data_IF_977504569309
#
_entry.id   IF_977504569309
#
_cell.length_a   1.000
_cell.length_b   1.000
_cell.length_c   1.000
_cell.angle_alpha   90.00
_cell.angle_beta   90.00
_cell.angle_gamma   90.00
#
_symmetry.space_group_name_H-M   'P 1'
#
loop_
_entity.id
_entity.type
_entity.pdbx_description
1 polymer ?
#
# COMPACT_ATOMS: atom_id res chain seq x y z
N UNK A 1 28.62 54.01 -4.08
CA UNK A 1 26.86 53.67 -4.64
C UNK A 1 26.45 52.29 -4.35
N UNK A 2 26.53 52.02 -2.84
CA UNK A 2 26.59 50.69 -2.29
C UNK A 2 24.95 49.95 -2.24
N UNK A 3 24.62 48.96 -3.14
CA UNK A 3 23.35 48.34 -3.10
C UNK A 3 22.91 47.44 -1.47
N UNK A 4 21.78 47.35 -1.39
CA UNK A 4 21.58 47.04 0.07
C UNK A 4 21.62 45.53 -0.10
N UNK A 5 21.96 45.01 0.79
CA UNK A 5 21.77 42.95 0.39
C UNK A 5 20.30 43.30 1.21
N UNK A 6 19.25 42.02 0.70
CA UNK A 6 18.69 41.50 1.11
C UNK A 6 18.83 40.23 1.90
N UNK A 7 18.86 40.33 3.27
CA UNK A 7 18.38 38.92 3.98
C UNK A 7 16.86 37.91 3.36
N UNK A 8 16.87 36.69 3.33
CA UNK A 8 16.24 36.15 3.28
C UNK A 8 15.86 35.88 4.64
N UNK A 9 15.28 35.88 5.16
CA UNK A 9 14.74 35.10 6.49
C UNK A 9 13.96 34.01 6.22
N UNK A 10 14.81 32.53 6.23
CA UNK A 10 14.47 31.55 6.14
C UNK A 10 13.41 30.93 7.65
N UNK A 11 12.48 30.95 7.40
CA UNK A 11 10.84 30.39 8.32
C UNK A 11 11.64 29.11 8.63
N UNK A 12 12.06 29.34 9.80
CA UNK A 12 11.97 27.42 10.65
C UNK A 12 10.25 27.37 10.73
N UNK A 13 10.03 26.01 10.20
CA UNK A 13 9.02 25.15 10.76
C UNK A 13 8.90 24.80 11.87
N UNK A 14 8.97 25.16 12.89
CA UNK A 14 8.07 24.74 14.07
C UNK A 14 7.01 23.99 14.43
N UNK A 15 7.34 22.76 13.88
CA UNK A 15 6.26 21.60 14.23
C UNK A 15 6.09 21.46 16.09
N UNK A 16 4.58 22.67 16.49
CA UNK A 16 4.05 22.32 17.84
C UNK A 16 3.29 21.47 17.91
N UNK A 17 3.38 20.14 18.32
CA UNK A 17 2.63 19.04 18.75
C UNK A 17 1.61 19.49 19.70
N UNK A 18 0.64 20.12 19.56
CA UNK A 18 -0.49 20.27 20.73
C UNK A 18 -1.01 19.45 21.44
N UNK A 19 -0.69 18.53 22.44
CA UNK A 19 -1.04 17.65 23.61
C UNK A 19 -2.42 18.09 24.42
N UNK A 20 -3.69 17.46 23.80
CA UNK A 20 -5.19 17.88 24.43
C UNK A 20 -5.10 16.92 25.42
N UNK A 21 -5.18 17.06 26.74
CA UNK A 21 -5.15 16.22 27.90
C UNK A 21 -7.00 15.87 27.73
N UNK A 22 -7.27 14.46 27.19
CA UNK A 22 -8.59 14.37 27.44
C UNK A 22 -9.27 13.95 29.09
N UNK A 23 -9.87 14.60 29.59
CA UNK A 23 -10.15 13.86 31.08
C UNK A 23 -10.79 12.40 31.13
N UNK A 24 -10.03 11.58 31.35
CA UNK A 24 -10.49 10.45 31.47
C UNK A 24 -12.18 10.31 32.69
N UNK A 25 -13.30 10.13 32.14
CA UNK A 25 -14.33 10.36 33.29
C UNK A 25 -14.32 8.62 33.66
N UNK A 26 -14.03 8.02 34.86
CA UNK A 26 -14.72 7.06 36.02
C UNK A 26 -15.93 6.72 36.14
N UNK A 27 -16.74 5.79 35.16
CA UNK A 27 -17.50 5.52 36.10
C UNK A 27 -17.56 4.05 36.18
N UNK A 28 -17.91 3.98 37.84
CA UNK A 28 -18.19 2.29 38.78
C UNK A 28 -19.23 2.18 38.78
N UNK A 29 -19.81 1.13 38.57
CA UNK A 29 -20.41 0.27 38.51
C UNK A 29 -20.85 -1.08 38.99
N UNK A 30 -20.32 -0.81 40.91
CA UNK A 30 -21.13 -2.56 41.30
C UNK A 30 -21.92 -2.75 40.92
N UNK A 31 -21.43 -4.31 41.10
CA UNK A 31 -22.23 -5.85 41.04
C UNK A 31 -23.54 -6.08 41.68
N UNK A 32 -23.97 -7.10 42.20
CA UNK A 32 -23.30 -8.43 42.10
C UNK A 32 -24.35 -9.92 41.55
N UNK A 33 -23.37 -10.89 41.84
CA UNK A 33 -24.43 -12.17 41.94
C UNK A 33 -24.89 -13.10 40.62
N UNK A 34 -23.84 -14.13 40.98
CA UNK A 34 -24.08 -15.68 40.48
C UNK A 34 -24.93 -16.52 41.13
N UNK A 35 -26.01 -17.07 41.14
CA UNK A 35 -25.23 -18.39 40.30
C UNK A 35 -26.36 -19.34 39.44
N UNK A 36 -25.71 -20.41 38.71
CA UNK A 36 -25.99 -22.10 38.66
C UNK A 36 -27.02 -22.24 37.60
N UNK A 37 -26.35 -23.16 36.93
CA UNK A 37 -26.77 -24.50 36.12
C UNK A 37 -27.59 -24.38 35.11
N UNK A 38 -27.02 -26.12 34.18
CA UNK A 38 -27.55 -26.67 33.93
C UNK A 38 -27.67 -26.96 32.12
N UNK A 39 -27.34 -27.03 31.45
CA UNK A 39 -27.95 -28.77 30.69
C UNK A 39 -28.54 -28.24 29.41
N UNK A 40 -27.58 -29.40 28.63
CA UNK A 40 -28.24 -30.37 28.05
C UNK A 40 -28.36 -29.68 26.31
N UNK A 41 -27.41 -30.55 25.37
CA UNK A 41 -27.58 -31.17 23.94
C UNK A 41 -28.22 -30.07 22.97
N UNK A 42 -26.89 -30.75 21.74
CA UNK A 42 -27.42 -31.10 20.79
C UNK A 42 -27.85 -31.69 20.18
N UNK A 43 -28.48 -31.71 19.26
CA UNK A 43 -28.66 -32.82 17.72
C UNK A 43 -27.94 -32.42 16.53
N UNK A 44 -26.68 -33.47 16.26
CA UNK A 44 -26.72 -33.46 14.90
C UNK A 44 -27.99 -33.80 14.07
N UNK A 45 -27.84 -33.50 13.02
CA UNK A 45 -28.83 -34.28 11.57
C UNK A 45 -28.13 -34.74 10.16
N UNK A 46 -28.00 -35.83 10.51
CA UNK A 46 -27.03 -36.38 8.91
C UNK A 46 -28.33 -36.61 7.95
N UNK A 47 -28.19 -36.51 6.76
CA UNK A 47 -29.38 -36.62 5.98
C UNK A 47 -28.83 -37.24 4.86
N UNK A 48 -28.33 -38.34 4.35
CA UNK A 48 -27.55 -39.53 3.45
C UNK A 48 -29.17 -39.50 2.90
N UNK A 49 -28.61 -39.57 1.72
CA UNK A 49 -29.70 -39.88 0.49
C UNK A 49 -29.04 -40.72 -0.80
N UNK A 50 -28.81 -41.98 -1.09
CA UNK A 50 -28.42 -42.90 -1.97
C UNK A 50 -30.07 -43.14 -2.59
N UNK A 51 -29.61 -42.77 -4.46
CA UNK A 51 -31.06 -43.39 -5.07
C UNK A 51 -30.19 -43.80 -6.74
N UNK A 52 -29.79 -45.11 -6.64
CA UNK A 52 -29.79 -45.24 -7.74
C UNK A 52 -31.28 -46.50 -8.71
N UNK A 53 -31.28 -46.17 -10.12
CA UNK A 53 -32.24 -46.22 -10.92
C UNK A 53 -31.97 -46.49 -12.29
N UNK A 54 -31.38 -47.78 -12.29
CA UNK A 54 -31.21 -48.83 -13.87
C UNK A 54 -32.36 -48.70 -14.23
N UNK A 55 -32.16 -48.38 -16.05
CA UNK A 55 -33.41 -48.64 -17.06
C UNK A 55 -32.50 -48.93 -18.01
N UNK A 56 -32.35 -49.55 -18.73
CA UNK A 56 -31.98 -50.44 -20.20
C UNK A 56 -33.24 -49.94 -21.36
N UNK A 57 -32.79 -49.43 -22.20
CA UNK A 57 -34.00 -49.76 -23.35
C UNK A 57 -32.68 -49.79 -24.89
N UNK A 58 -32.84 -50.51 -25.55
CA UNK A 58 -32.39 -50.13 -26.71
C UNK A 58 -33.02 -49.95 -27.83
N UNK A 59 -32.70 -49.10 -28.80
CA UNK A 59 -33.25 -48.98 -29.98
C UNK A 59 -32.62 -48.14 -31.19
N UNK A 60 -32.14 -48.98 -32.44
CA UNK A 60 -30.94 -48.83 -33.47
C UNK A 60 -32.48 -47.92 -34.13
N UNK A 61 -31.19 -46.34 -34.82
CA UNK A 61 -31.73 -46.49 -35.45
C UNK A 61 -30.67 -45.46 -36.36
N UNK A 62 -30.31 -45.75 -37.57
CA UNK A 62 -29.05 -44.62 -38.42
C UNK A 62 -29.80 -43.43 -39.23
N UNK A 63 -29.06 -42.48 -39.10
CA UNK A 63 -29.02 -41.40 -39.57
C UNK A 63 -28.17 -40.54 -39.53
N UNK A 64 -27.58 -40.46 -40.51
CA UNK A 64 -26.47 -39.65 -40.63
C UNK A 64 -26.70 -38.12 -41.29
N UNK A 65 -26.46 -37.45 -39.82
CA UNK A 65 -26.10 -36.01 -40.01
C UNK A 65 -25.34 -35.41 -39.16
N UNK A 66 -24.25 -34.87 -40.06
CA UNK A 66 -23.21 -33.75 -40.30
C UNK A 66 -23.73 -32.24 -39.17
N UNK A 67 -24.00 -32.39 -38.08
CA UNK A 67 -24.39 -31.43 -37.39
C UNK A 67 -22.75 -30.76 -37.26
N UNK A 68 -22.59 -30.04 -37.58
CA UNK A 68 -21.29 -28.77 -37.10
C UNK A 68 -21.72 -28.07 -35.46
N UNK A 69 -21.58 -28.91 -34.68
CA UNK A 69 -21.70 -28.49 -33.54
C UNK A 69 -20.53 -27.25 -33.23
N UNK A 70 -21.04 -25.78 -33.58
CA UNK A 70 -20.18 -24.51 -33.11
C UNK A 70 -20.64 -25.06 -31.29
N UNK A 71 -19.35 -24.92 -31.38
CA UNK A 71 -18.62 -24.76 -29.83
C UNK A 71 -19.40 -23.47 -28.93
N UNK A 72 -19.70 -23.22 -28.15
CA UNK A 72 -20.37 -22.24 -27.61
C UNK A 72 -19.24 -21.19 -27.82
N UNK A 73 -18.99 -19.66 -28.29
CA UNK A 73 -18.10 -19.26 -27.90
C UNK A 73 -18.43 -18.34 -27.15
N UNK A 74 -17.96 -18.60 -25.75
CA UNK A 74 -17.56 -17.70 -24.62
C UNK A 74 -17.42 -16.55 -24.79
N UNK A 75 -17.91 -15.37 -25.53
CA UNK A 75 -17.89 -13.95 -25.65
C UNK A 75 -17.65 -13.52 -24.52
N UNK A 76 -16.31 -13.12 -23.81
CA UNK A 76 -16.00 -13.04 -22.09
C UNK A 76 -15.16 -11.08 -23.05
N UNK A 77 -16.40 -10.59 -22.73
CA UNK A 77 -16.04 -9.28 -22.72
C UNK A 77 -14.72 -9.01 -22.32
N UNK A 78 -13.88 -7.75 -23.17
CA UNK A 78 -12.55 -7.61 -22.80
C UNK A 78 -12.45 -6.84 -21.50
N UNK A 79 -11.57 -7.10 -20.39
CA UNK A 79 -11.76 -6.64 -19.00
C UNK A 79 -11.52 -5.22 -19.66
N UNK A 80 -12.30 -4.57 -18.75
CA UNK A 80 -11.68 -3.03 -18.50
C UNK A 80 -10.33 -2.32 -17.98
N UNK A 81 -9.52 -2.02 -18.98
CA UNK A 81 -8.06 -1.52 -18.95
C UNK A 81 -8.19 -0.25 -19.28
N UNK A 82 -7.87 1.06 -18.03
CA UNK A 82 -7.48 2.12 -17.92
C UNK A 82 -6.34 2.83 -18.18
N UNK A 83 -5.29 1.69 -18.40
CA UNK A 83 -3.95 1.91 -18.27
C UNK A 83 -2.68 2.53 -19.40
N UNK A 84 -4.19 2.93 -20.53
CA UNK A 84 -3.62 3.24 -21.60
C UNK A 84 -2.65 5.12 -21.65
N UNK A 85 -1.74 5.30 -21.62
CA UNK A 85 -0.28 6.19 -21.32
C UNK A 85 -0.66 6.94 -20.34
N UNK A 86 -1.00 6.80 -18.98
CA UNK A 86 -1.12 7.48 -18.19
C UNK A 86 -0.74 7.03 -16.97
N UNK A 87 0.53 6.49 -17.17
CA UNK A 87 1.46 5.91 -16.13
C UNK A 87 1.03 4.76 -14.83
N UNK A 88 -0.38 4.37 -14.69
CA UNK A 88 -0.73 4.14 -14.40
C UNK A 88 -0.42 2.30 -15.04
N UNK A 89 0.06 1.24 -13.12
CA UNK A 89 0.12 0.25 -13.67
C UNK A 89 -0.35 -0.66 -12.51
N UNK A 90 -0.76 -2.36 -13.05
CA UNK A 90 -1.36 -2.86 -11.64
C UNK A 90 -0.61 -4.38 -11.67
N UNK A 91 -0.17 -4.62 -10.67
CA UNK A 91 0.46 -5.97 -10.79
C UNK A 91 -0.40 -6.84 -9.37
N UNK A 92 -0.50 -7.98 -9.93
CA UNK A 92 -1.59 -8.42 -9.35
C UNK A 92 -0.58 -10.32 -8.53
N UNK A 93 0.63 -10.61 -8.54
CA UNK A 93 1.26 -10.91 -8.20
C UNK A 93 1.41 -12.37 -9.33
N UNK A 94 0.51 -12.07 -10.28
CA UNK A 94 1.73 -12.75 -11.39
C UNK A 94 2.66 -12.61 -11.84
N UNK A 95 3.27 -13.21 -13.17
CA UNK A 95 4.27 -12.67 -13.62
C UNK A 95 4.07 -11.54 -14.59
N UNK A 96 2.57 -11.39 -14.90
CA UNK A 96 2.61 -10.04 -16.03
C UNK A 96 1.54 -8.53 -14.93
N UNK A 97 2.31 -7.45 -15.17
CA UNK A 97 2.03 -6.50 -14.74
C UNK A 97 1.01 -5.84 -15.71
N UNK A 98 -0.09 -5.12 -15.95
CA UNK A 98 -1.03 -4.46 -16.36
C UNK A 98 -0.36 -2.92 -16.72
N UNK A 99 -0.03 -2.43 -18.08
CA UNK A 99 0.42 -1.02 -17.86
C UNK A 99 0.11 -0.84 -19.47
N UNK A 100 0.13 0.60 -19.98
CA UNK A 100 -0.13 1.18 -21.15
C UNK A 100 -1.25 -0.05 -22.52
N UNK A 101 -1.89 -0.13 -21.26
CA UNK A 101 -3.31 -0.90 -22.16
C UNK A 101 -3.11 -2.29 -22.22
N UNK A 102 -2.15 -3.05 -21.74
CA UNK A 102 -1.27 -4.57 -21.88
C UNK A 102 -0.95 -4.90 -20.98
N UNK A 103 -0.89 -6.47 -20.77
CA UNK A 103 0.39 -6.96 -20.15
C UNK A 103 1.83 -7.52 -20.72
N UNK A 104 2.11 -6.69 -19.68
CA UNK A 104 3.50 -6.88 -20.01
C UNK A 104 4.34 -8.60 -18.99
N UNK A 105 5.16 -9.03 -19.17
CA UNK A 105 5.95 -10.00 -19.14
C UNK A 105 6.88 -9.78 -17.94
N UNK A 106 7.40 -9.97 -16.88
CA UNK A 106 8.30 -9.60 -16.46
C UNK A 106 9.27 -10.63 -15.95
N UNK A 107 8.73 -12.14 -16.41
CA UNK A 107 8.97 -13.28 -16.47
C UNK A 107 9.15 -13.80 -15.15
N UNK A 108 8.46 -13.19 -14.18
CA UNK A 108 8.89 -13.86 -12.82
C UNK A 108 7.36 -13.35 -12.33
N UNK A 109 6.77 -13.82 -10.83
CA UNK A 109 6.05 -13.09 -10.05
C UNK A 109 6.40 -11.66 -9.81
N UNK A 110 5.46 -10.62 -9.78
CA UNK A 110 5.65 -9.64 -9.16
C UNK A 110 4.97 -9.17 -8.31
N UNK A 111 5.24 -9.01 -7.30
CA UNK A 111 4.23 -8.83 -5.65
C UNK A 111 4.68 -7.14 -5.62
N UNK A 112 3.73 -6.60 -5.27
CA UNK A 112 4.07 -5.19 -4.66
C UNK A 112 4.70 -4.36 -5.11
N UNK A 113 4.39 -4.26 -6.70
CA UNK A 113 5.39 -3.23 -7.89
C UNK A 113 5.56 -1.61 -6.98
N UNK A 114 6.55 -0.81 -7.11
CA UNK A 114 7.17 0.14 -6.92
C UNK A 114 7.76 0.80 -8.01
N UNK A 115 7.77 2.10 -8.47
CA UNK A 115 8.28 2.53 -9.87
C UNK A 115 9.34 3.81 -9.11
N UNK A 116 10.97 3.94 -9.28
CA UNK A 116 11.51 4.71 -9.47
C UNK A 116 11.23 6.15 -9.65
N UNK A 117 11.14 7.19 -8.61
CA UNK A 117 10.50 8.49 -9.16
C UNK A 117 11.12 8.94 -10.66
N UNK A 118 12.41 8.61 -11.22
CA UNK A 118 12.06 8.74 -12.91
C UNK A 118 11.15 7.46 -13.94
N UNK A 119 10.48 7.16 -13.34
CA UNK A 119 9.90 5.59 -13.73
C UNK A 119 10.58 4.67 -14.79
N UNK A 120 11.99 4.94 -14.26
CA UNK A 120 12.94 4.10 -15.36
C UNK A 120 13.26 2.42 -14.69
N UNK A 121 12.91 2.55 -13.51
CA UNK A 121 13.17 1.08 -12.10
C UNK A 121 11.85 0.84 -11.94
N UNK A 122 11.56 -0.90 -11.87
CA UNK A 122 10.90 -1.17 -11.00
C UNK A 122 11.55 -2.02 -10.33
N UNK A 123 10.83 -1.73 -8.57
CA UNK A 123 10.86 -2.63 -7.44
C UNK A 123 9.83 -3.27 -7.10
N UNK A 124 10.09 -4.76 -6.98
CA UNK A 124 9.41 -5.50 -6.49
C UNK A 124 9.65 -6.75 -6.11
N UNK A 125 8.60 -7.80 -4.84
CA UNK A 125 9.43 -8.98 -4.54
C UNK A 125 8.63 -9.58 -5.88
N UNK A 126 9.55 -10.54 -5.98
CA UNK A 126 9.88 -11.79 -7.12
C UNK A 126 9.03 -13.27 -6.75
N UNK A 127 9.29 -13.96 -7.49
CA UNK A 127 8.58 -15.57 -7.57
C UNK A 127 9.19 -15.88 -6.46
N UNK A 128 10.58 -15.96 -5.92
CA UNK A 128 11.38 -16.52 -4.72
C UNK A 128 11.27 -15.54 -3.67
N UNK A 129 10.80 -14.76 -3.36
CA UNK A 129 10.26 -13.65 -2.46
C UNK A 129 11.42 -12.91 -2.21
N UNK A 130 12.49 -12.64 -3.05
CA UNK A 130 13.51 -11.51 -3.64
C UNK A 130 13.01 -10.53 -3.49
N UNK A 131 14.09 -9.50 -3.51
CA UNK A 131 13.67 -7.92 -3.33
C UNK A 131 14.27 -7.86 -5.17
N UNK A 132 13.43 -7.83 -5.80
CA UNK A 132 14.23 -7.32 -7.65
C UNK A 132 14.22 -5.73 -7.88
N UNK A 133 14.91 -5.64 -8.86
CA UNK A 133 15.22 -4.09 -9.78
C UNK A 133 14.85 -4.92 -10.87
N UNK A 134 14.24 -4.07 -12.23
CA UNK A 134 14.08 -4.45 -13.13
C UNK A 134 14.17 -2.90 -14.63
N UNK A 135 14.14 -3.15 -15.56
CA UNK A 135 13.72 -2.39 -16.42
C UNK A 135 11.91 -2.59 -16.52
N UNK A 136 11.67 -1.70 -17.00
CA UNK A 136 9.86 -1.24 -16.95
C UNK A 136 9.77 -2.28 -17.68
N UNK A 137 10.11 -3.34 -18.57
CA UNK A 137 9.29 -4.42 -19.77
C UNK A 137 10.24 -5.71 -19.01
N UNK A 138 10.36 -5.73 -17.79
CA UNK A 138 10.65 -6.73 -17.15
C UNK A 138 12.35 -6.90 -17.56
N UNK A 139 12.71 -6.72 -18.07
CA UNK A 139 14.34 -6.75 -18.44
C UNK A 139 15.79 -6.25 -17.86
N UNK A 140 16.24 -7.08 -17.62
CA UNK A 140 17.84 -6.65 -16.96
C UNK A 140 17.41 -6.66 -15.25
N UNK A 141 16.31 -7.45 -14.95
CA UNK A 141 16.32 -7.71 -13.86
C UNK A 141 17.48 -8.59 -12.85
N UNK A 142 17.91 -7.49 -11.76
CA UNK A 142 18.57 -7.88 -10.41
C UNK A 142 18.04 -8.10 -9.23
N UNK A 143 18.69 -8.99 -9.00
CA UNK A 143 18.29 -9.06 -7.24
C UNK A 143 19.14 -8.23 -6.45
N UNK A 144 18.45 -7.47 -5.74
CA UNK A 144 18.99 -6.36 -4.54
C UNK A 144 19.40 -7.02 -3.57
N UNK A 145 18.49 -8.04 -2.99
CA UNK A 145 18.55 -8.44 -2.08
C UNK A 145 17.99 -10.11 -1.69
N UNK A 146 18.59 -10.78 -1.06
CA UNK A 146 18.03 -12.72 -1.07
C UNK A 146 17.01 -12.86 0.28
N UNK A 147 15.94 -13.14 0.15
CA UNK A 147 14.92 -13.70 1.00
C UNK A 147 15.53 -14.97 1.72
N UNK A 148 16.39 -14.87 3.13
CA UNK A 148 16.52 -15.83 3.67
C UNK A 148 15.68 -17.11 4.03
N UNK A 149 14.59 -17.04 3.19
CA UNK A 149 13.61 -17.93 3.81
C UNK A 149 12.71 -17.92 4.83
N UNK A 150 11.56 -18.08 5.24
CA UNK A 150 10.60 -17.94 5.96
C UNK A 150 10.39 -16.67 6.64
N UNK A 151 10.19 -15.70 5.98
CA UNK A 151 10.28 -13.89 6.14
C UNK A 151 9.43 -14.19 4.75
N UNK A 152 8.05 -13.12 5.09
CA UNK A 152 7.46 -12.32 3.83
C UNK A 152 7.86 -10.85 3.96
N UNK A 153 8.44 -10.82 2.45
CA UNK A 153 8.61 -9.26 1.72
C UNK A 153 7.84 -8.83 1.24
N UNK A 154 7.34 -7.45 1.49
CA UNK A 154 6.45 -6.85 0.81
C UNK A 154 6.46 -5.06 0.80
N UNK A 155 5.63 -4.51 0.11
CA UNK A 155 5.61 -3.02 -0.09
C UNK A 155 7.04 -2.03 -0.21
N UNK A 156 7.89 -2.98 -1.10
CA UNK A 156 9.09 -2.27 -1.16
C UNK A 156 9.19 -0.70 -1.89
N UNK A 157 9.68 0.32 -1.65
CA UNK A 157 9.60 1.76 -2.12
C UNK A 157 10.61 2.41 -2.28
N UNK A 158 11.07 2.94 -3.24
CA UNK A 158 11.95 4.34 -3.74
C UNK A 158 12.37 5.00 -2.50
N UNK A 159 13.31 5.45 -1.69
CA UNK A 159 13.80 6.67 -1.11
C UNK A 159 14.81 7.22 -2.10
N UNK A 160 14.61 8.24 -2.34
CA UNK A 160 15.37 9.23 -3.59
C UNK A 160 15.81 10.66 -2.92
N UNK A 161 17.06 10.78 -2.81
CA UNK A 161 17.06 12.40 -2.58
C UNK A 161 18.44 12.72 -2.96
N UNK A 162 18.83 13.60 -3.58
CA UNK A 162 19.29 14.80 -4.40
C UNK A 162 20.59 15.15 -3.22
N UNK A 163 21.62 14.88 -2.98
CA UNK A 163 22.63 16.00 -2.08
C UNK A 163 22.46 17.79 -2.20
N UNK A 164 22.00 17.99 -0.80
CA UNK A 164 21.64 19.31 -0.58
C UNK A 164 22.98 19.71 -0.03
N UNK A 165 24.08 20.65 -0.13
CA UNK A 165 24.78 21.17 -0.13
C UNK A 165 24.53 22.03 0.92
N UNK A 166 23.70 22.74 1.24
CA UNK A 166 23.19 23.64 2.13
C UNK A 166 23.07 23.42 3.55
N UNK A 167 22.32 22.10 3.56
CA UNK A 167 22.09 21.70 4.60
C UNK A 167 23.02 20.25 4.97
N UNK A 168 23.80 20.16 4.05
CA UNK A 168 24.73 18.96 4.26
C UNK A 168 24.95 17.40 4.53
N UNK A 169 23.35 17.57 3.65
CA UNK A 169 22.48 16.17 3.45
C UNK A 169 23.17 14.70 1.87
N UNK A 170 23.41 14.19 2.29
CA UNK A 170 23.92 13.56 1.60
C UNK A 170 23.30 13.14 0.15
N UNK A 171 23.32 12.28 -0.84
CA UNK A 171 22.25 12.13 -1.42
C UNK A 171 21.71 10.60 -1.43
N UNK A 172 20.81 10.27 -1.49
CA UNK A 172 19.93 8.68 -1.26
C UNK A 172 19.56 7.97 -2.55
N UNK A 173 19.56 6.64 -2.38
CA UNK A 173 19.28 6.03 -3.45
C UNK A 173 18.89 4.58 -2.46
N UNK A 174 18.40 4.19 -2.16
CA UNK A 174 17.51 3.23 -0.82
C UNK A 174 16.35 2.83 -1.70
N UNK A 175 16.03 0.90 -1.12
CA UNK A 175 14.86 0.51 -0.73
C UNK A 175 13.93 0.47 0.03
N UNK A 176 13.32 0.73 0.63
CA UNK A 176 12.58 0.50 2.04
C UNK A 176 11.58 -0.80 1.54
N UNK A 177 11.45 -1.28 2.37
CA UNK A 177 10.39 -2.70 2.49
C UNK A 177 9.83 -3.11 4.16
N UNK A 178 9.06 -3.67 4.41
CA UNK A 178 8.46 -4.39 5.34
C UNK A 178 8.87 -5.74 5.42
N UNK A 179 9.73 -6.08 6.14
CA UNK A 179 9.82 -7.84 6.82
C UNK A 179 9.29 -8.44 7.74
N UNK A 180 7.86 -9.30 7.44
CA UNK A 180 7.31 -10.22 8.09
C UNK A 180 8.15 -11.41 8.79
N UNK A 181 8.60 -11.65 9.63
CA UNK A 181 9.49 -12.82 10.39
C UNK A 181 8.47 -14.49 10.46
N UNK A 182 8.91 -15.21 10.58
CA UNK A 182 7.89 -16.01 10.86
C UNK A 182 7.40 -16.51 12.02
N UNK A 183 7.84 -15.46 13.59
CA UNK A 183 6.82 -15.32 14.74
C UNK A 183 6.43 -14.67 14.39
N UNK A 184 5.69 -14.07 12.91
CA UNK A 184 4.77 -12.81 12.77
C UNK A 184 5.24 -11.21 13.12
N UNK A 185 6.30 -10.81 13.57
CA UNK A 185 6.79 -9.61 14.18
C UNK A 185 7.04 -8.78 12.72
N UNK A 186 7.01 -8.00 12.48
CA UNK A 186 6.97 -7.04 11.04
C UNK A 186 8.45 -5.72 11.66
N UNK A 187 8.53 -5.57 10.41
CA UNK A 187 9.97 -4.33 10.58
C UNK A 187 10.16 -3.49 9.61
N UNK A 188 10.34 -2.65 9.46
CA UNK A 188 10.96 -1.64 8.23
C UNK A 188 12.34 -2.07 7.91
N UNK A 189 12.89 -2.55 6.77
CA UNK A 189 14.18 -2.46 6.36
C UNK A 189 14.27 -1.83 5.19
N UNK A 190 16.14 -1.99 5.29
CA UNK A 190 16.41 -1.21 4.29
C UNK A 190 17.76 -1.40 3.22
N UNK A 191 17.92 -0.94 2.39
CA UNK A 191 18.90 -1.41 1.06
C UNK A 191 19.56 -0.64 0.19
N UNK A 192 20.90 -0.33 -0.19
CA UNK A 192 20.94 0.36 -1.37
C UNK A 192 20.24 0.10 -2.86
N UNK A 193 19.84 0.65 -3.21
CA UNK A 193 19.02 0.28 -4.55
C UNK A 193 19.80 -0.40 -5.86
N UNK A 194 20.77 0.17 -5.48
CA UNK A 194 22.31 -0.23 -6.62
C UNK A 194 22.79 -1.92 -5.62
N UNK A 195 22.09 -2.52 -5.00
CA UNK A 195 22.43 -3.62 -4.42
C UNK A 195 22.63 -4.65 -5.45
N UNK A 196 23.58 -5.52 -4.98
CA UNK A 196 23.22 -6.81 -5.49
C UNK A 196 23.81 -7.69 -4.35
N UNK A 197 22.85 -8.55 -4.26
CA UNK A 197 22.93 -9.65 -3.12
C UNK A 197 23.18 -9.05 -1.76
N UNK A 198 22.68 -7.66 -2.10
CA UNK A 198 23.15 -7.03 -0.57
C UNK A 198 21.95 -7.48 0.65
N UNK A 199 22.75 -7.27 2.35
CA UNK A 199 22.43 -7.41 3.31
C UNK A 199 21.68 -6.92 3.67
N UNK A 200 20.07 -6.79 3.88
CA UNK A 200 18.97 -5.37 4.46
C UNK A 200 19.44 -5.34 5.66
N UNK A 201 19.63 -3.61 6.21
CA UNK A 201 19.33 -3.41 7.39
C UNK A 201 17.86 -3.15 8.42
N UNK A 202 18.42 -3.29 9.29
CA UNK A 202 16.40 -2.71 10.21
C UNK A 202 16.66 -1.46 9.75
N UNK A 203 15.65 -0.51 9.49
CA UNK A 203 15.88 0.87 9.62
C UNK A 203 15.57 1.65 11.16
N UNK A 204 16.37 2.37 11.13
CA UNK A 204 16.46 3.32 12.26
C UNK A 204 15.02 3.98 12.33
N UNK A 205 13.93 3.92 13.08
CA UNK A 205 12.77 4.93 13.08
C UNK A 205 12.65 5.54 13.91
N UNK A 206 13.83 6.85 14.10
CA UNK A 206 14.76 7.51 15.25
C UNK A 206 13.05 8.52 16.06
N UNK A 207 13.00 8.93 16.79
CA UNK A 207 12.74 9.40 17.39
C UNK A 207 13.13 10.47 18.44
N UNK A 208 13.24 11.90 18.50
CA UNK A 208 13.57 12.62 19.59
C UNK A 208 14.16 11.93 21.11
N UNK A 209 15.77 11.98 20.96
CA UNK A 209 15.62 11.37 23.02
C UNK A 209 15.43 12.56 23.85
N UNK A 210 14.18 12.55 24.20
CA UNK A 210 13.84 13.71 25.25
C UNK A 210 12.96 12.34 26.56
N UNK A 211 13.26 13.30 28.29
CA UNK A 211 12.89 12.24 29.09
C UNK A 211 11.11 12.18 28.98
N UNK A 212 10.33 12.90 28.14
CA UNK A 212 8.99 13.36 27.80
C UNK A 212 8.46 12.90 26.59
N UNK A 213 9.48 11.63 25.71
CA UNK A 213 9.44 11.57 24.22
C UNK A 213 9.08 9.49 24.34
N UNK A 214 7.58 9.44 24.17
CA UNK A 214 7.24 8.19 23.99
C UNK A 214 8.17 7.51 22.81
N UNK A 215 9.17 6.42 22.61
CA UNK A 215 9.66 6.04 21.48
C UNK A 215 8.28 5.41 20.24
N UNK A 216 9.01 5.68 19.52
CA UNK A 216 8.22 5.17 18.38
C UNK A 216 8.64 3.58 18.06
N UNK A 217 7.20 2.86 17.76
CA UNK A 217 7.18 1.15 17.85
C UNK A 217 8.28 1.22 16.64
N UNK A 218 9.44 0.04 17.20
CA UNK A 218 10.28 -0.30 16.29
C UNK A 218 10.11 -1.67 15.45
N UNK A 219 9.05 -2.65 15.76
CA UNK A 219 8.29 -3.53 15.07
C UNK A 219 6.65 -3.48 15.24
N UNK A 220 6.07 -4.21 14.63
CA UNK A 220 4.75 -3.99 13.97
C UNK A 220 4.85 -3.38 12.83
N UNK A 221 5.58 -2.59 12.57
CA UNK A 221 5.71 -1.78 11.38
C UNK A 221 5.32 -2.23 9.59
N UNK A 222 4.76 -1.31 9.42
CA UNK A 222 4.27 -2.69 8.16
C UNK A 222 3.92 -1.22 6.56
N UNK A 223 3.53 -1.66 5.63
CA UNK A 223 3.60 -0.64 4.40
C UNK A 223 4.41 0.95 4.47
N UNK A 224 5.32 0.46 3.91
CA UNK A 224 6.52 2.31 3.91
C UNK A 224 5.81 2.37 2.48
N UNK A 225 6.13 3.90 2.38
CA UNK A 225 5.82 4.58 1.20
C UNK A 225 6.75 5.58 1.33
N UNK A 226 7.86 5.73 0.50
CA UNK A 226 8.77 6.70 0.78
C UNK A 226 8.81 7.66 -0.98
N UNK A 227 8.73 8.94 -0.64
CA UNK A 227 8.82 10.16 -1.87
C UNK A 227 9.14 11.30 -1.49
N UNK A 228 8.61 12.25 -1.94
CA UNK A 228 9.25 13.62 -2.46
C UNK A 228 11.04 14.06 -1.94
N UNK A 229 11.14 15.34 -1.96
CA UNK A 229 12.48 15.80 -2.60
C UNK A 229 13.48 15.70 -1.38
N UNK A 230 13.00 15.45 0.16
CA UNK A 230 14.05 14.86 1.23
C UNK A 230 13.99 13.34 1.45
N UNK A 231 12.94 12.93 1.00
CA UNK A 231 13.11 11.47 0.55
C UNK A 231 12.66 10.53 2.16
N UNK A 232 11.65 11.37 2.72
CA UNK A 232 10.75 10.70 3.78
C UNK A 232 10.20 9.73 3.84
N UNK A 233 9.86 9.01 4.31
CA UNK A 233 8.66 7.78 4.35
C UNK A 233 7.56 8.19 5.63
N UNK A 234 6.57 7.02 5.04
CA UNK A 234 5.04 7.03 5.98
C UNK A 234 4.92 5.67 6.20
N UNK A 235 4.24 4.98 7.64
CA UNK A 235 4.34 3.83 7.29
C UNK A 235 3.40 3.46 8.50
N UNK A 236 2.92 2.53 8.56
CA UNK A 236 1.44 1.95 9.06
C UNK A 236 2.08 1.60 10.20
N UNK A 237 1.39 1.21 11.66
CA UNK A 237 1.80 -0.01 12.50
C UNK A 237 -0.08 -0.65 12.83
N UNK A 238 -0.10 -1.63 12.39
CA UNK A 238 -1.54 -2.19 12.13
C UNK A 238 -1.69 -2.52 14.46
N UNK A 239 -0.59 -2.87 15.08
CA UNK A 239 -1.06 -3.01 16.62
C UNK A 239 -0.98 -1.82 16.99
N UNK A 240 -0.91 -0.35 16.88
CA UNK A 240 -1.78 1.23 17.62
C UNK A 240 -2.67 1.24 16.09
N UNK A 241 -2.83 0.87 15.40
CA UNK A 241 -3.78 1.64 14.18
C UNK A 241 -3.52 2.96 13.66
N UNK A 242 -1.90 2.99 13.79
CA UNK A 242 -1.71 4.67 13.57
C UNK A 242 -0.72 4.50 11.96
N UNK A 243 -0.72 5.58 11.69
CA UNK A 243 0.31 6.31 10.57
C UNK A 243 1.44 7.23 11.25
N UNK A 244 2.14 6.77 10.60
CA UNK A 244 3.76 7.39 11.35
C UNK A 244 4.75 8.04 9.84
N UNK A 245 5.51 8.78 9.80
CA UNK A 245 6.45 9.25 9.14
C UNK A 245 7.80 9.35 9.78
N UNK A 246 8.64 8.72 9.20
CA UNK A 246 10.40 9.23 9.08
C UNK A 246 10.42 9.98 8.75
N UNK A 247 11.07 10.95 9.10
CA UNK A 247 11.64 12.27 8.66
C UNK A 247 13.28 12.07 8.52
N UNK A 248 13.65 11.44 7.10
CA UNK A 248 15.38 12.11 7.01
C UNK A 248 15.79 13.09 6.69
N UNK A 249 15.09 14.20 6.93
CA UNK A 249 15.60 15.75 6.75
C UNK A 249 16.62 15.74 7.95
N UNK A 250 16.68 17.14 7.80
CA UNK A 250 18.15 17.55 8.85
C UNK A 250 17.93 16.77 10.63
N UNK A 251 16.92 16.30 10.58
CA UNK A 251 16.97 16.23 12.27
C UNK A 251 16.42 14.04 12.38
N UNK A 252 16.64 13.81 10.67
CA UNK A 252 16.38 12.35 11.08
C UNK A 252 15.01 11.50 11.91
N UNK A 253 13.56 12.51 12.60
CA UNK A 253 12.93 12.29 13.49
C UNK A 253 12.17 12.02 12.55
N UNK A 254 11.10 10.80 13.54
CA UNK A 254 10.00 10.19 13.45
C UNK A 254 8.58 11.10 14.04
N UNK A 255 7.32 10.59 13.82
CA UNK A 255 6.21 10.97 14.53
C UNK A 255 5.36 10.29 13.92
N UNK A 256 3.85 10.19 15.23
CA UNK A 256 2.69 9.49 14.89
C UNK A 256 2.11 11.26 14.27
N UNK A 257 1.56 10.27 12.89
CA UNK A 257 0.80 11.46 12.18
C UNK A 257 -0.81 11.42 12.97
N UNK A 258 -1.14 10.16 12.45
CA UNK A 258 -2.65 9.92 12.27
C UNK A 258 -3.38 8.58 12.67
N UNK A 259 -4.41 8.10 13.00
CA UNK A 259 -5.25 7.07 13.22
C UNK A 259 -5.53 6.49 11.57
N UNK A 260 -4.79 5.10 10.83
CA UNK A 260 -5.01 4.69 9.72
C UNK A 260 -4.17 3.63 9.53
N UNK A 261 -4.19 2.99 8.17
CA UNK A 261 -3.74 1.82 7.74
C UNK A 261 -3.37 2.57 6.13
N UNK A 262 -1.93 1.82 5.51
CA UNK A 262 -2.11 1.61 4.13
C UNK A 262 -1.70 3.22 3.62
N UNK A 263 0.02 4.14 4.13
CA UNK A 263 -0.07 5.76 3.91
C UNK A 263 0.65 5.14 2.42
N UNK A 264 0.04 6.29 1.40
CA UNK A 264 1.14 6.88 0.22
C UNK A 264 1.29 8.22 0.71
N UNK A 265 2.75 8.37 0.33
CA UNK A 265 3.29 9.86 0.69
C UNK A 265 3.56 10.30 -0.72
N UNK A 266 3.01 11.66 -1.13
CA UNK A 266 3.11 12.71 -1.89
C UNK A 266 4.45 12.62 -2.81
N UNK A 267 4.16 12.30 -4.38
CA UNK A 267 5.50 12.71 -4.86
C UNK A 267 6.15 14.15 -4.88
N UNK A 268 5.15 14.91 -4.33
CA UNK A 268 5.38 16.78 -4.54
C UNK A 268 5.68 17.32 -2.92
N UNK A 269 5.95 18.29 -3.40
CA UNK A 269 6.61 19.07 -2.27
C UNK A 269 6.14 18.76 -0.75
N UNK A 270 4.53 19.10 -1.02
CA UNK A 270 3.76 19.50 0.05
C UNK A 270 3.91 18.35 0.87
N UNK A 271 4.00 17.23 0.64
CA UNK A 271 4.18 16.49 1.67
C UNK A 271 2.89 15.59 2.08
N UNK A 272 1.56 16.03 1.16
CA UNK A 272 0.35 15.00 1.44
C UNK A 272 0.68 13.62 1.69
N UNK A 273 -0.15 13.30 2.18
CA UNK A 273 -0.16 11.68 2.49
C UNK A 273 -1.86 11.23 2.82
N UNK A 274 -1.99 10.13 1.58
CA UNK A 274 -3.37 9.90 1.67
C UNK A 274 -3.22 8.17 2.07
N UNK A 275 -3.86 8.25 3.08
CA UNK A 275 -4.34 6.76 3.84
C UNK A 275 -5.76 6.45 3.72
N UNK A 276 -6.00 5.15 4.26
CA UNK A 276 -6.95 4.11 4.35
C UNK A 276 -7.67 4.20 5.74
N UNK A 277 -8.86 4.58 6.15
CA UNK A 277 -9.03 4.41 7.31
C UNK A 277 -10.72 4.29 7.15
N UNK A 278 -11.56 3.02 8.26
CA UNK A 278 -12.33 2.82 8.26
C UNK A 278 -13.31 3.71 8.53
N UNK A 279 -14.77 4.19 7.85
CA UNK A 279 -15.79 4.58 8.38
C UNK A 279 -17.36 4.63 7.74
N UNK A 280 -17.98 3.78 8.67
CA UNK A 280 -19.40 3.13 8.56
C UNK A 280 -19.73 2.12 7.62
N UNK A 281 -18.59 1.36 8.36
CA UNK A 281 -18.23 -0.38 7.37
C UNK A 281 -17.43 -0.63 6.31
N UNK A 282 -17.27 0.71 5.60
CA UNK A 282 -16.18 0.74 4.48
C UNK A 282 -14.77 1.03 4.95
N UNK A 283 -13.72 0.84 4.01
CA UNK A 283 -12.53 1.72 3.91
C UNK A 283 -12.27 2.51 3.27
N UNK A 284 -12.68 4.28 3.48
CA UNK A 284 -12.13 5.43 2.80
C UNK A 284 -10.87 5.99 2.70
N UNK A 285 -10.57 6.88 1.81
CA UNK A 285 -9.54 7.07 1.53
C UNK A 285 -9.48 8.49 1.91
N UNK A 286 -8.56 8.89 2.97
CA UNK A 286 -7.89 9.96 3.80
C UNK A 286 -7.01 10.70 2.82
N UNK A 287 -7.12 12.22 3.05
CA UNK A 287 -6.07 13.17 2.43
C UNK A 287 -5.82 13.82 3.84
N UNK A 288 -4.11 13.80 4.40
CA UNK A 288 -3.79 14.54 5.24
C UNK A 288 -3.09 15.52 4.53
N UNK A 289 -3.04 16.52 4.46
CA UNK A 289 -2.53 18.32 4.39
C UNK A 289 -1.66 18.94 5.46
N UNK A 290 -0.70 18.69 5.52
CA UNK A 290 0.34 19.48 6.71
C UNK A 290 0.50 20.83 6.23
N UNK A 291 0.13 21.86 7.36
CA UNK A 291 -0.06 23.32 7.41
C UNK A 291 0.83 23.58 8.09
N UNK A 292 0.92 25.56 8.53
CA UNK A 292 1.27 25.81 9.75
C UNK A 292 0.76 26.09 10.51
N UNK A 293 -0.65 25.72 10.54
CA UNK A 293 -1.84 25.37 11.62
C UNK A 293 -1.82 24.10 12.18
N UNK A 294 -1.06 23.21 11.62
CA UNK A 294 -1.58 21.47 11.66
C UNK A 294 -2.08 21.34 10.50
N UNK A 295 -2.12 20.05 10.86
CA UNK A 295 -2.65 19.00 9.64
C UNK A 295 -3.79 18.91 9.55
N UNK A 296 -4.22 19.08 8.28
CA UNK A 296 -5.80 19.13 7.67
C UNK A 296 -6.10 17.90 7.19
N UNK A 297 -7.15 17.26 7.92
CA UNK A 297 -7.45 15.84 7.55
C UNK A 297 -8.84 15.75 6.63
N UNK A 298 -8.91 15.35 4.95
CA UNK A 298 -10.04 15.44 4.37
C UNK A 298 -10.82 13.76 3.91
N UNK A 299 -11.77 13.45 4.04
CA UNK A 299 -12.39 12.02 3.45
C UNK A 299 -12.21 12.45 1.99
N UNK A 300 -11.80 11.76 1.05
CA UNK A 300 -11.49 11.99 -0.30
C UNK A 300 -13.02 10.92 -0.87
N UNK A 301 -13.70 10.28 0.01
CA UNK A 301 -14.46 9.02 -0.67
C UNK A 301 -15.74 9.02 0.57
N UNK A 302 -16.12 9.98 0.93
CA UNK A 302 -17.12 10.35 2.31
C UNK A 302 -18.54 9.80 2.04
N UNK A 303 -18.99 9.44 0.74
CA UNK A 303 -20.04 8.55 0.14
C UNK A 303 -20.04 7.54 -0.27
N UNK A 304 -18.94 6.33 0.42
CA UNK A 304 -17.94 4.94 0.10
C UNK A 304 -19.00 4.12 0.33
N UNK A 305 -19.72 3.19 -0.67
CA UNK A 305 -20.53 1.67 -0.79
C UNK A 305 -19.69 0.59 -0.79
N UNK A 306 -18.42 0.74 -1.47
CA UNK A 306 -17.53 -0.33 -1.41
C UNK A 306 -15.97 0.28 -0.77
N UNK A 307 -15.33 -0.78 -0.35
CA UNK A 307 -14.05 -0.42 -0.03
C UNK A 307 -12.64 -0.23 -0.71
N UNK A 308 -12.16 1.35 -0.66
CA UNK A 308 -10.77 1.10 -1.20
C UNK A 308 -9.91 1.19 -0.52
N UNK A 309 -8.57 0.79 -0.84
CA UNK A 309 -7.34 -0.11 -0.36
C UNK A 309 -6.49 0.57 -0.91
N UNK A 310 -4.94 0.46 -0.68
CA UNK A 310 -4.10 0.68 -1.47
C UNK A 310 -4.24 1.66 -2.34
N UNK A 311 -3.88 2.94 -1.38
CA UNK A 311 -3.71 4.15 -2.64
C UNK A 311 -2.17 4.47 -3.12
N UNK A 312 -2.01 5.18 -4.39
CA UNK A 312 -0.86 5.06 -5.20
C UNK A 312 -1.23 6.60 -5.75
N UNK A 313 -0.16 7.24 -5.59
CA UNK A 313 -0.42 8.44 -6.28
C UNK A 313 0.59 8.58 -7.64
N UNK A 314 -0.05 9.53 -8.56
CA UNK A 314 0.19 10.10 -9.59
C UNK A 314 1.65 10.46 -9.73
N UNK A 315 2.40 10.33 -10.62
CA UNK A 315 3.93 11.50 -10.43
C UNK A 315 3.60 13.08 -10.16
N UNK A 316 2.43 13.55 -10.98
CA UNK A 316 2.25 15.20 -11.03
C UNK A 316 1.77 15.43 -9.49
N UNK A 317 1.37 14.29 -8.85
CA UNK A 317 0.47 14.40 -7.67
C UNK A 317 -0.92 14.81 -7.34
N UNK A 318 -1.58 14.88 -8.67
CA UNK A 318 -3.18 15.37 -8.65
C UNK A 318 -4.13 14.20 -8.90
N UNK A 319 -3.44 12.88 -8.75
CA UNK A 319 -4.33 11.78 -9.17
C UNK A 319 -3.98 10.75 -7.79
N UNK A 320 -4.95 10.28 -7.57
CA UNK A 320 -5.00 8.40 -7.24
C UNK A 320 -5.52 7.42 -7.53
N UNK A 321 -5.01 6.39 -7.41
CA UNK A 321 -6.16 5.06 -7.46
C UNK A 321 -5.46 4.18 -6.72
N UNK A 322 -6.87 4.13 -6.52
CA UNK A 322 -7.13 2.72 -5.50
C UNK A 322 -7.26 1.34 -6.02
N UNK A 323 -7.26 0.61 -4.85
CA UNK A 323 -7.98 -1.20 -5.18
C UNK A 323 -9.27 -1.04 -4.49
N UNK A 324 -9.89 -1.50 -5.56
CA UNK A 324 -11.28 -1.94 -5.07
C UNK A 324 -11.43 -3.17 -4.79
N UNK A 325 -12.76 -4.21 -4.30
CA UNK A 325 -12.95 -5.43 -4.99
C UNK A 325 -13.45 -5.74 -6.06
N UNK A 326 -13.49 -4.56 -6.75
CA UNK A 326 -13.61 -4.83 -8.55
C UNK A 326 -12.73 -4.72 -9.58
N UNK A 327 -12.02 -4.19 -9.00
CA UNK A 327 -10.68 -3.75 -9.68
C UNK A 327 -10.04 -2.27 -9.08
N UNK A 328 -9.40 -0.99 -10.06
CA UNK A 328 -9.02 -0.20 -9.85
C UNK A 328 -9.80 1.33 -10.02
N UNK A 329 -9.89 1.93 -9.05
CA UNK A 329 -10.66 3.07 -9.11
C UNK A 329 -9.48 4.27 -9.26
N UNK A 330 -9.62 5.21 -9.62
CA UNK A 330 -9.06 6.61 -9.72
C UNK A 330 -9.84 7.80 -9.36
N UNK A 331 -8.94 9.02 -8.36
CA UNK A 331 -10.06 10.29 -8.10
C UNK A 331 -8.76 11.21 -8.18
N UNK A 332 -9.71 12.34 -8.65
CA UNK A 332 -8.79 13.56 -8.22
C UNK A 332 -8.28 13.79 -6.76
N UNK A 333 -6.86 14.04 -6.30
CA UNK A 333 -5.96 14.15 -5.13
C UNK A 333 -6.96 15.21 -4.42
N UNK A 334 -7.52 16.38 -5.00
CA UNK A 334 -7.99 17.11 -4.72
C UNK A 334 -9.68 17.22 -4.18
N UNK A 335 -10.16 16.14 -4.14
CA UNK A 335 -11.02 15.55 -3.55
C UNK A 335 -12.60 15.80 -4.59
N UNK A 336 -12.09 16.63 -5.46
CA UNK A 336 -13.28 17.58 -5.95
C UNK A 336 -14.06 16.60 -7.25
N UNK A 337 -14.29 15.34 -7.31
CA UNK A 337 -14.89 14.18 -7.87
C UNK A 337 -14.91 13.06 -7.37
N UNK A 338 -15.86 12.44 -7.31
CA UNK A 338 -15.82 11.04 -7.20
C UNK A 338 -14.85 10.27 -7.75
N UNK A 339 -14.89 8.90 -7.20
CA UNK A 339 -13.26 8.00 -7.89
C UNK A 339 -14.43 7.13 -9.13
N UNK A 340 -13.38 7.12 -10.26
CA UNK A 340 -14.17 6.62 -11.06
C UNK A 340 -13.64 5.24 -11.24
N UNK A 341 -14.03 3.70 -11.45
CA UNK A 341 -13.58 3.02 -12.06
C UNK A 341 -12.88 2.91 -13.01
N UNK A 342 -11.25 2.70 -13.14
CA UNK A 342 -11.06 2.37 -14.50
C UNK A 342 -10.44 1.47 -15.03
N UNK A 343 -10.38 0.58 -14.47
CA UNK A 343 -9.40 -0.96 -14.61
C UNK A 343 -10.50 -2.09 -13.83
N UNK A 344 -10.54 -3.48 -14.37
CA UNK A 344 -11.47 -4.40 -13.21
C UNK A 344 -10.50 -5.47 -13.91
N UNK A 345 -8.99 -5.26 -13.91
CA UNK A 345 -8.18 -5.85 -13.25
C UNK A 345 -7.52 -5.50 -11.93
N UNK A 346 -7.65 -6.70 -10.73
CA UNK A 346 -7.47 -6.49 -9.65
C UNK A 346 -5.88 -7.11 -9.05
N UNK A 347 -5.62 -6.05 -8.50
CA UNK A 347 -3.82 -6.18 -7.93
C UNK A 347 -3.58 -4.75 -7.18
N UNK A 348 -2.24 -4.58 -7.21
CA UNK A 348 -2.11 -3.22 -6.41
C UNK A 348 -1.85 -2.43 -7.73
N UNK A 349 -2.15 -1.14 -7.26
CA UNK A 349 -1.81 -0.04 -8.40
C UNK A 349 -0.74 0.52 -7.82
N UNK A 350 0.01 1.12 -9.22
CA UNK A 350 1.18 2.30 -8.83
C UNK A 350 1.43 3.18 -10.20
N UNK A 351 2.29 4.17 -9.87
CA UNK A 351 2.08 4.90 -11.43
C UNK A 351 3.55 4.98 -11.60
N UNK A 352 4.23 5.21 -12.68
CA UNK A 352 4.89 5.19 -13.78
C UNK A 352 5.68 6.44 -13.88
#
# INVERSE_FOLDING_TARGET
>A
MSAPSRRRTSAAIALTAGITAGAALMLTACGPDDPTSAGTTAPSATATSTGAGSGSGGGSGKGAGKGSGAKPVVSTSPVLNGTGHNGLTISDGSRYVVMNGTRVDFGTAVRDLSWSPDGRKAVFIDGDGDLAVSNPDGSGRVIVARNPGKQNWSHPTWQVRTADKQSGLPAADNLFFAVRTANGVSKLYGVPATGHDATPQVLSLNSESGEDIKPLPQSGNTWPSAAGTYGAAVYANPGTGQVFIRDDNLRQQGAALTHGSEPALAPTQDQDIVFVRSVGGHDHLFLEHSTDNGPTFRDLTPNATTDYTEPAWSPDGRTIAARTPDGIATLPADGSHTPVKVSGYQGLPAYR
#
